data_IF_513292077217
#
_entry.id   IF_513292077217
#
_cell.length_a   1.000
_cell.length_b   1.000
_cell.length_c   1.000
_cell.angle_alpha   90.00
_cell.angle_beta   90.00
_cell.angle_gamma   90.00
#
_symmetry.space_group_name_H-M   'P 1'
#
loop_
_entity.id
_entity.type
_entity.pdbx_description
1 polymer ?
#
# COMPACT_ATOMS: atom_id res chain seq x y z
N UNK A 1 -27.42 -7.72 -2.07
CA UNK A 1 -26.11 -8.76 -2.33
C UNK A 1 -25.30 -7.75 -2.32
N UNK A 2 -24.22 -7.36 -1.40
CA UNK A 2 -23.72 -6.57 -1.49
C UNK A 2 -22.09 -6.58 -2.24
N UNK A 3 -22.36 -5.68 -3.21
CA UNK A 3 -20.77 -6.02 -3.82
C UNK A 3 -19.85 -6.36 -3.33
N UNK A 4 -19.43 -7.26 -4.18
CA UNK A 4 -18.09 -8.49 -3.49
C UNK A 4 -16.77 -7.50 -2.83
N UNK A 5 -17.03 -7.62 -1.46
CA UNK A 5 -15.98 -7.53 -0.84
C UNK A 5 -14.34 -7.57 -1.22
N UNK A 6 -14.30 -6.33 -2.36
CA UNK A 6 -12.81 -6.90 -2.58
C UNK A 6 -11.88 -6.72 -1.80
N UNK A 7 -11.30 -8.05 -1.31
CA UNK A 7 -10.65 -8.66 0.18
C UNK A 7 -9.48 -7.77 -0.22
N UNK A 8 -8.68 -7.15 0.82
CA UNK A 8 -8.05 -5.73 0.32
C UNK A 8 -6.72 -6.50 1.11
N UNK A 9 -5.74 -7.30 -0.10
CA UNK A 9 -4.32 -7.55 0.35
C UNK A 9 -3.63 -6.16 0.62
N UNK A 10 -2.99 -5.64 0.95
CA UNK A 10 -1.96 -4.28 1.06
C UNK A 10 -0.64 -4.43 0.56
N UNK A 11 -0.15 -3.78 -0.54
CA UNK A 11 1.57 -4.18 -0.70
C UNK A 11 2.28 -3.46 -0.67
N UNK A 12 3.64 -3.21 -0.78
CA UNK A 12 4.58 -2.54 -0.29
C UNK A 12 4.24 -1.34 -1.60
N UNK A 13 4.04 0.23 -0.95
CA UNK A 13 3.88 1.28 -1.85
C UNK A 13 2.55 1.50 -2.22
N UNK A 14 1.46 0.54 -1.69
CA UNK A 14 -0.20 0.87 -1.73
C UNK A 14 -0.16 2.22 -1.26
N UNK A 15 -1.10 2.86 -1.72
CA UNK A 15 -2.03 4.24 -1.33
C UNK A 15 -2.83 3.70 -0.38
N UNK A 16 -3.28 4.39 0.76
CA UNK A 16 -4.36 4.25 1.60
C UNK A 16 -5.10 5.53 1.74
N UNK A 17 -6.07 5.54 2.78
CA UNK A 17 -6.99 6.34 3.92
C UNK A 17 -7.20 5.27 5.05
N UNK A 18 -7.68 6.34 5.51
CA UNK A 18 -8.34 5.80 7.13
C UNK A 18 -9.43 6.06 7.35
N UNK A 19 -10.80 5.80 6.56
CA UNK A 19 -12.59 6.24 6.65
C UNK A 19 -12.45 7.54 8.11
N UNK A 20 -12.41 6.49 8.80
CA UNK A 20 -12.62 7.21 10.84
C UNK A 20 -11.90 7.86 11.08
N UNK A 21 -10.30 8.12 10.46
CA UNK A 21 -9.41 9.45 10.93
C UNK A 21 -8.63 9.81 9.13
N UNK A 22 -9.54 10.71 9.07
CA UNK A 22 -9.36 11.52 7.84
C UNK A 22 -8.13 12.40 8.27
N UNK A 23 -7.94 12.99 9.58
CA UNK A 23 -6.75 13.54 9.87
C UNK A 23 -5.54 13.14 9.63
N UNK A 24 -5.57 11.76 9.43
CA UNK A 24 -3.94 11.12 8.95
C UNK A 24 -3.77 11.40 7.88
N UNK A 25 -4.38 11.59 6.61
CA UNK A 25 -4.44 12.11 5.57
C UNK A 25 -4.49 10.46 4.63
N UNK A 26 -3.51 10.69 3.52
CA UNK A 26 -3.36 9.67 3.06
C UNK A 26 -1.69 9.01 3.42
N UNK A 27 -1.71 8.05 3.25
CA UNK A 27 -0.91 6.59 3.38
C UNK A 27 -0.21 6.09 2.66
N UNK A 28 0.98 5.89 2.71
CA UNK A 28 1.83 4.58 1.74
C UNK A 28 2.17 3.74 2.90
N UNK A 29 2.18 2.31 2.15
CA UNK A 29 2.59 1.32 2.79
C UNK A 29 4.22 1.00 2.42
N UNK A 30 4.86 1.22 3.65
CA UNK A 30 6.43 1.36 3.98
C UNK A 30 7.02 -0.02 3.72
N UNK A 31 6.14 -0.83 4.50
CA UNK A 31 6.70 -2.14 5.18
C UNK A 31 5.56 -3.35 5.19
N UNK A 32 6.15 -4.85 4.60
CA UNK A 32 5.20 -5.73 4.77
C UNK A 32 6.07 -7.05 5.45
N UNK A 33 4.75 -7.20 6.36
CA UNK A 33 5.81 -8.82 7.42
C UNK A 33 5.10 -9.87 7.33
N UNK A 34 5.21 -10.99 5.92
CA UNK A 34 4.43 -12.30 6.09
C UNK A 34 4.96 -13.09 6.72
N UNK A 35 4.57 -14.20 7.93
CA UNK A 35 5.10 -15.14 7.87
C UNK A 35 4.54 -16.03 6.91
N UNK A 36 5.25 -17.52 6.86
CA UNK A 36 4.90 -18.67 5.91
C UNK A 36 4.28 -19.96 6.72
N UNK A 37 4.67 -19.34 8.28
CA UNK A 37 4.18 -20.77 9.25
C UNK A 37 2.29 -20.27 9.33
N UNK A 38 1.84 -21.22 9.65
CA UNK A 38 0.45 -21.45 10.23
C UNK A 38 -0.17 -20.65 11.49
N UNK A 39 -0.99 -19.54 11.32
CA UNK A 39 -1.23 -18.59 12.62
C UNK A 39 0.20 -17.45 12.71
N UNK A 40 1.05 -17.58 11.78
CA UNK A 40 2.30 -16.35 11.79
C UNK A 40 1.61 -14.92 11.60
N UNK A 41 2.75 -13.78 11.51
CA UNK A 41 2.38 -12.72 11.67
C UNK A 41 2.07 -12.47 9.88
N UNK A 42 0.91 -11.20 9.76
CA UNK A 42 0.55 -10.74 8.92
C UNK A 42 0.27 -9.51 8.89
N UNK A 43 1.54 -8.65 8.80
CA UNK A 43 1.43 -7.04 8.96
C UNK A 43 1.94 -6.00 7.77
N UNK A 44 1.14 -5.19 8.02
CA UNK A 44 1.61 -3.86 7.39
C UNK A 44 1.71 -2.83 8.09
N UNK A 45 2.80 -1.79 7.88
CA UNK A 45 3.16 -0.41 8.05
C UNK A 45 3.01 0.64 6.88
N UNK A 46 1.83 1.17 7.45
CA UNK A 46 1.30 2.52 6.39
C UNK A 46 2.56 4.13 7.26
N UNK A 47 2.71 4.49 6.62
CA UNK A 47 3.48 6.24 6.87
C UNK A 47 2.71 6.97 6.64
N UNK A 48 1.76 7.54 7.09
CA UNK A 48 0.62 8.95 6.96
C UNK A 48 1.29 10.08 6.58
N UNK A 49 0.74 10.61 6.13
CA UNK A 49 0.92 12.20 5.65
C UNK A 49 0.93 13.43 7.00
N UNK A 50 -0.11 12.83 8.46
CA UNK A 50 0.36 13.41 9.60
C UNK A 50 1.88 13.18 10.27
N UNK A 51 2.65 12.52 9.33
CA UNK A 51 4.44 11.81 9.74
C UNK A 51 4.20 10.85 10.20
N UNK A 52 3.26 10.40 10.99
CA UNK A 52 2.99 9.40 12.14
C UNK A 52 3.05 7.53 11.25
N UNK A 53 3.97 6.74 12.08
CA UNK A 53 3.38 5.03 11.30
C UNK A 53 3.24 4.21 11.94
N UNK A 54 1.95 3.66 10.94
CA UNK A 54 0.91 2.69 11.94
C UNK A 54 0.98 1.85 11.58
N UNK A 55 0.93 0.52 12.26
CA UNK A 55 0.90 -0.59 11.84
C UNK A 55 -0.27 -1.58 12.16
N UNK A 56 -0.73 -2.49 10.70
CA UNK A 56 -2.20 -2.93 10.56
C UNK A 56 -1.82 -4.36 10.20
N UNK A 57 -2.73 -5.38 10.82
CA UNK A 57 -3.63 -6.70 10.42
C UNK A 57 -3.63 -6.43 9.05
N UNK A 58 -2.93 -7.32 8.26
CA UNK A 58 -3.18 -7.46 6.45
C UNK A 58 -3.44 -8.85 6.84
N UNK A 59 -3.39 -9.82 7.68
CA UNK A 59 -4.33 -11.07 6.99
C UNK A 59 -6.37 -10.92 6.96
N UNK A 60 -6.41 -11.34 6.02
CA UNK A 60 -8.10 -11.17 5.58
C UNK A 60 -8.73 -12.59 6.47
N UNK A 61 -7.98 -13.46 7.08
CA UNK A 61 -8.86 -14.13 7.97
C UNK A 61 -9.06 -14.00 9.00
N UNK A 62 -8.27 -12.68 9.26
CA UNK A 62 -8.45 -11.98 10.70
C UNK A 62 -9.86 -11.16 10.80
N UNK A 63 -9.98 -11.20 11.77
CA UNK A 63 -11.54 -9.86 12.18
C UNK A 63 -10.70 -8.83 12.14
N UNK A 64 -9.31 -8.92 12.79
CA UNK A 64 -8.32 -7.61 13.03
C UNK A 64 -8.39 -6.94 11.67
N UNK A 65 -8.39 -7.45 10.86
CA UNK A 65 -8.00 -7.34 8.83
C UNK A 65 -8.08 -5.61 9.01
N UNK A 66 -7.37 -5.08 8.54
CA UNK A 66 -7.10 -3.33 7.98
C UNK A 66 -8.32 -3.20 7.47
N UNK A 67 -8.84 -4.46 6.05
CA UNK A 67 -9.99 -3.61 5.51
C UNK A 67 -11.37 -3.89 6.22
N UNK A 68 -11.36 -4.54 7.06
CA UNK A 68 -12.52 -4.15 8.76
C UNK A 68 -12.25 -3.50 9.46
N UNK A 69 -11.43 -2.71 9.65
CA UNK A 69 -11.03 -1.47 10.80
C UNK A 69 -10.80 -0.17 10.03
N UNK A 70 -11.21 -0.17 8.49
CA UNK A 70 -11.73 1.07 8.13
C UNK A 70 -10.55 1.31 6.83
N UNK A 71 -9.35 0.96 6.51
CA UNK A 71 -8.30 0.78 5.74
C UNK A 71 -8.95 0.81 4.24
N UNK A 72 -8.89 1.78 3.18
CA UNK A 72 -9.37 1.49 1.96
C UNK A 72 -8.24 2.19 1.08
N UNK A 73 -8.51 1.47 0.34
CA UNK A 73 -6.80 1.42 -1.07
C UNK A 73 -7.57 2.17 -2.08
N UNK A 74 -6.65 3.39 -2.45
CA UNK A 74 -6.81 4.54 -3.41
C UNK A 74 -6.34 4.18 -4.35
N UNK A 75 -7.02 3.34 -5.30
CA UNK A 75 -7.56 2.92 -6.51
C UNK A 75 -6.90 4.30 -7.62
N UNK A 76 -6.65 5.35 -7.60
CA UNK A 76 -6.48 6.75 -8.04
C UNK A 76 -4.33 6.57 -8.32
N UNK A 77 -3.88 6.02 -7.59
CA UNK A 77 -2.33 5.44 -7.60
C UNK A 77 -2.29 4.46 -8.29
N UNK A 78 -3.09 3.74 -8.38
CA UNK A 78 -2.71 2.18 -9.04
C UNK A 78 -2.45 2.28 -10.85
N UNK A 79 -2.80 3.24 -11.65
CA UNK A 79 -2.52 3.32 -12.89
C UNK A 79 -1.78 4.76 -13.32
N UNK A 80 -0.40 3.74 -13.50
CA UNK A 80 0.49 4.68 -14.38
C UNK A 80 1.26 5.63 -13.39
N UNK A 81 1.73 5.88 -12.14
CA UNK A 81 2.57 6.51 -11.54
C UNK A 81 3.67 5.62 -10.97
N UNK A 82 4.21 4.66 -11.64
CA UNK A 82 5.80 4.14 -11.88
C UNK A 82 6.40 5.64 -12.37
N UNK A 83 7.08 6.36 -11.84
CA UNK A 83 8.02 7.05 -12.84
C UNK A 83 9.30 6.32 -13.33
N UNK A 84 8.68 6.39 -15.27
CA UNK A 84 9.36 5.98 -16.08
C UNK A 84 10.90 6.20 -15.55
N UNK A 85 11.80 5.54 -15.23
CA UNK A 85 13.16 5.08 -14.95
C UNK A 85 13.54 5.94 -16.69
N UNK A 86 13.64 7.45 -16.74
CA UNK A 86 14.29 8.25 -17.87
C UNK A 86 15.31 7.66 -18.06
N UNK A 87 15.68 6.34 -19.35
CA UNK A 87 16.88 6.16 -19.59
C UNK A 87 17.26 7.23 -20.19
N UNK A 88 18.51 7.78 -19.47
CA UNK A 88 19.40 9.04 -20.28
C UNK A 88 19.72 8.72 -21.54
N UNK A 89 19.56 9.41 -22.29
CA UNK A 89 20.12 9.24 -23.82
C UNK A 89 21.39 9.05 -23.51
N UNK A 90 22.40 7.74 -23.56
CA UNK A 90 23.27 7.71 -23.98
C UNK A 90 23.77 8.58 -24.82
N UNK A 91 24.58 9.82 -24.82
CA UNK A 91 25.05 10.33 -26.54
C UNK A 91 25.84 9.34 -26.98
N UNK A 92 25.66 9.32 -28.00
CA UNK A 92 26.10 8.82 -29.14
C UNK A 92 26.77 9.79 -29.73
N UNK A 93 28.61 9.44 -29.02
CA UNK A 93 29.55 10.14 -29.72
C UNK A 93 29.55 9.94 -31.41
N UNK A 94 29.05 10.67 -32.29
CA UNK A 94 29.34 10.42 -33.36
C UNK A 94 30.82 10.68 -33.78
N UNK A 95 31.38 10.27 -34.65
CA UNK A 95 32.74 10.76 -35.63
C UNK A 95 33.37 11.98 -35.57
N UNK A 96 34.63 11.56 -35.47
CA UNK A 96 35.44 12.27 -36.77
C UNK A 96 36.79 11.24 -37.31
#
# INVERSE_FOLDING_TARGET
MLESDKRLFLRLGDRVFHVAYEQWGLGAVVEVMTSVVPGGTCLVRILFEDGKQRTFNNDMDSELCCCYLGLRKNWRFDFGDTPRVSRSPRRSIGQR
#
